data_IF_228806337742
#
_entry.id   IF_228806337742
#
_cell.length_a   1.000
_cell.length_b   1.000
_cell.length_c   1.000
_cell.angle_alpha   90.00
_cell.angle_beta   90.00
_cell.angle_gamma   90.00
#
_symmetry.space_group_name_H-M   'P 1'
#
loop_
_entity.id
_entity.type
_entity.pdbx_description
1 polymer ?
#
# COMPACT_ATOMS: atom_id res chain seq x y z
N UNK A 1 -56.40 -70.22 32.43
CA UNK A 1 -55.21 -70.40 31.84
C UNK A 1 -55.01 -68.73 31.80
N UNK A 2 -54.67 -67.64 32.21
CA UNK A 2 -54.61 -66.39 31.75
C UNK A 2 -53.53 -66.07 30.97
N UNK A 3 -53.32 -65.66 29.95
CA UNK A 3 -52.14 -65.56 29.15
C UNK A 3 -51.89 -64.00 29.74
N UNK A 4 -50.93 -63.83 30.59
CA UNK A 4 -50.20 -62.24 30.78
C UNK A 4 -49.24 -61.81 29.49
N UNK A 5 -50.31 -61.29 29.19
CA UNK A 5 -49.58 -60.15 27.58
C UNK A 5 -48.76 -59.52 27.84
N UNK A 6 -46.97 -59.62 27.27
CA UNK A 6 -45.89 -58.59 27.61
C UNK A 6 -45.82 -57.39 27.70
N UNK A 7 -47.15 -56.75 27.97
CA UNK A 7 -47.02 -55.49 27.67
C UNK A 7 -45.17 -54.62 27.86
N UNK A 8 -44.80 -54.36 29.10
CA UNK A 8 -43.34 -54.42 28.97
C UNK A 8 -42.29 -54.86 27.73
N UNK A 9 -41.82 -55.65 27.02
CA UNK A 9 -41.25 -56.34 26.03
C UNK A 9 -41.64 -54.93 24.52
N UNK A 10 -43.13 -54.93 24.44
CA UNK A 10 -43.36 -53.92 23.86
C UNK A 10 -43.05 -52.76 23.76
N UNK A 11 -43.04 -51.74 24.99
CA UNK A 11 -42.57 -50.37 25.04
C UNK A 11 -40.79 -50.50 25.09
N UNK A 12 -40.13 -51.76 25.23
CA UNK A 12 -38.90 -51.81 25.24
C UNK A 12 -38.25 -51.41 24.03
N UNK A 13 -39.36 -52.04 22.66
CA UNK A 13 -39.26 -52.27 21.26
C UNK A 13 -39.82 -50.84 20.73
N UNK A 14 -40.31 -50.33 20.87
CA UNK A 14 -40.85 -49.13 20.83
C UNK A 14 -39.76 -47.87 21.45
N UNK A 15 -39.20 -48.20 22.29
CA UNK A 15 -38.17 -46.90 23.12
C UNK A 15 -36.26 -47.20 22.04
N UNK A 16 -36.82 -48.53 21.85
CA UNK A 16 -35.54 -48.50 21.11
C UNK A 16 -35.33 -48.29 19.67
N UNK A 17 -36.61 -48.03 18.95
CA UNK A 17 -36.95 -47.85 17.64
C UNK A 17 -36.68 -46.62 17.60
N UNK A 18 -37.28 -45.38 18.42
CA UNK A 18 -36.93 -44.12 18.28
C UNK A 18 -35.20 -43.46 18.73
N UNK A 19 -34.41 -44.54 19.19
CA UNK A 19 -33.35 -44.14 19.21
C UNK A 19 -32.29 -44.54 17.84
N UNK A 20 -32.88 -44.79 16.97
CA UNK A 20 -32.56 -45.23 15.82
C UNK A 20 -32.73 -44.65 14.30
N UNK A 21 -33.65 -43.41 14.74
CA UNK A 21 -33.73 -42.07 13.73
C UNK A 21 -32.26 -41.88 13.79
N UNK A 22 -31.66 -41.38 12.06
CA UNK A 22 -30.84 -40.48 11.58
C UNK A 22 -30.92 -38.93 12.02
N UNK A 23 -30.28 -38.47 13.39
CA UNK A 23 -30.10 -37.26 13.53
C UNK A 23 -29.43 -36.71 12.58
N UNK A 24 -30.02 -36.03 11.42
CA UNK A 24 -29.88 -35.40 10.13
C UNK A 24 -29.30 -34.24 11.13
N UNK A 25 -27.93 -33.70 10.68
CA UNK A 25 -27.63 -33.12 11.34
C UNK A 25 -28.08 -31.64 10.35
N UNK A 26 -28.92 -30.63 11.29
CA UNK A 26 -29.43 -29.50 10.66
C UNK A 26 -28.42 -28.72 10.35
N UNK A 27 -27.91 -28.89 9.03
CA UNK A 27 -27.02 -27.46 8.65
C UNK A 27 -27.51 -26.53 9.22
N UNK A 28 -27.15 -25.76 9.81
CA UNK A 28 -27.56 -24.11 10.17
C UNK A 28 -26.44 -23.27 8.73
N UNK A 29 -27.95 -23.03 7.91
CA UNK A 29 -27.15 -22.02 7.19
C UNK A 29 -27.32 -20.87 8.14
N UNK A 30 -25.87 -20.75 8.46
CA UNK A 30 -25.80 -19.14 8.68
C UNK A 30 -26.10 -18.35 7.45
N UNK A 31 -27.43 -17.35 8.20
CA UNK A 31 -27.75 -16.23 7.38
C UNK A 31 -26.39 -15.82 7.39
N UNK A 32 -26.32 -15.07 6.16
CA UNK A 32 -25.42 -14.25 5.88
C UNK A 32 -25.75 -12.84 6.67
N UNK A 33 -25.65 -12.91 7.74
CA UNK A 33 -25.32 -11.02 8.18
C UNK A 33 -24.51 -10.51 7.83
N UNK A 34 -23.91 -10.32 7.10
CA UNK A 34 -22.74 -9.58 6.70
C UNK A 34 -23.46 -8.91 5.90
N UNK A 35 -23.10 -7.45 6.11
CA UNK A 35 -24.03 -5.98 5.28
C UNK A 35 -23.26 -5.62 3.87
N UNK A 36 -24.15 -5.93 3.13
CA UNK A 36 -24.29 -5.72 1.60
C UNK A 36 -22.56 -5.04 1.30
N UNK A 37 -22.12 -5.44 1.07
CA UNK A 37 -20.13 -5.39 0.46
C UNK A 37 -20.38 -3.97 0.42
N UNK A 38 -19.11 -3.18 0.64
CA UNK A 38 -18.42 -2.18 0.15
C UNK A 38 -18.66 -2.01 -1.52
N UNK A 39 -19.07 -1.17 -2.04
CA UNK A 39 -19.16 -0.88 -3.29
C UNK A 39 -18.17 0.30 -3.70
N UNK A 40 -16.54 0.28 -3.91
CA UNK A 40 -15.93 0.78 -4.54
C UNK A 40 -16.17 1.83 -5.47
N UNK A 41 -16.09 3.28 -6.38
CA UNK A 41 -16.55 3.48 -7.54
C UNK A 41 -15.47 3.37 -8.23
N UNK A 42 -14.31 3.44 -7.58
CA UNK A 42 -12.86 3.33 -8.59
C UNK A 42 -12.49 1.88 -9.09
N UNK A 43 -12.16 1.77 -10.50
CA UNK A 43 -12.28 0.97 -11.36
C UNK A 43 -11.56 0.12 -10.64
N UNK A 44 -10.51 -0.13 -9.66
CA UNK A 44 -9.52 -1.39 -8.83
C UNK A 44 -9.51 -0.47 -7.77
N UNK A 45 -9.62 -1.51 -6.17
CA UNK A 45 -9.40 -1.16 -4.82
C UNK A 45 -9.39 -2.45 -4.52
N UNK A 46 -8.62 -2.41 -3.16
CA UNK A 46 -8.02 -3.01 -2.25
C UNK A 46 -8.21 -2.30 -0.99
N UNK A 47 -8.67 -3.50 0.29
CA UNK A 47 -8.72 -3.19 1.94
C UNK A 47 -7.87 -4.26 2.38
N UNK A 48 -6.56 -3.94 2.95
CA UNK A 48 -5.55 -5.09 3.17
C UNK A 48 -5.53 -4.75 5.06
N UNK A 49 -5.17 -5.74 5.96
CA UNK A 49 -4.85 -5.47 7.07
C UNK A 49 -3.12 -5.54 6.91
N UNK A 50 -3.01 -4.04 7.63
CA UNK A 50 -1.29 -4.23 7.40
C UNK A 50 -0.16 -5.04 8.08
N UNK A 51 -0.41 -5.62 8.69
CA UNK A 51 0.90 -7.32 9.75
C UNK A 51 0.29 -8.26 9.08
N UNK A 52 -1.26 -8.82 8.91
CA UNK A 52 -0.75 -9.81 7.78
C UNK A 52 -0.99 -10.24 6.97
N UNK A 53 -1.30 -9.18 6.35
CA UNK A 53 -1.80 -9.26 4.32
C UNK A 53 -2.43 -9.70 4.18
N UNK A 54 -4.06 -9.84 5.49
CA UNK A 54 -5.19 -9.97 5.37
C UNK A 54 -6.06 -9.16 4.43
N UNK A 55 -6.61 -9.86 2.87
CA UNK A 55 -7.68 -9.10 2.21
C UNK A 55 -8.90 -9.07 2.94
N UNK A 56 -9.34 -7.73 3.27
CA UNK A 56 -10.67 -7.48 3.57
C UNK A 56 -11.39 -7.32 2.64
N UNK A 57 -11.19 -6.36 1.69
CA UNK A 57 -11.67 -6.08 0.28
C UNK A 57 -11.24 -6.08 -0.95
N UNK A 58 -11.77 -6.84 -2.11
CA UNK A 58 -11.08 -6.12 -3.24
C UNK A 58 -11.90 -6.20 -4.51
N UNK A 59 -11.17 -5.25 -5.33
CA UNK A 59 -11.59 -5.50 -6.77
C UNK A 59 -10.81 -4.93 -7.96
N UNK A 60 -11.11 -5.89 -8.94
CA UNK A 60 -9.57 -5.90 -9.79
C UNK A 60 -8.53 -6.16 -9.45
N UNK A 61 -7.90 -6.22 -8.59
CA UNK A 61 -6.73 -5.91 -7.37
C UNK A 61 -5.54 -5.96 -8.53
N UNK A 62 -5.32 -6.76 -9.19
CA UNK A 62 -4.10 -7.31 -10.02
C UNK A 62 -4.09 -6.85 -11.46
N UNK A 63 -5.15 -5.44 -11.90
CA UNK A 63 -5.39 -5.21 -12.63
C UNK A 63 -4.41 -3.48 -12.64
N UNK A 64 -3.28 -3.52 -13.80
CA UNK A 64 -2.21 -2.94 -14.15
C UNK A 64 -2.89 -1.38 -14.61
N UNK A 65 -2.40 -0.09 -13.99
CA UNK A 65 -3.27 1.19 -13.70
C UNK A 65 -1.56 1.96 -14.04
N UNK A 66 -2.08 3.33 -14.39
CA UNK A 66 -1.01 4.39 -13.87
C UNK A 66 -1.13 4.61 -12.73
N UNK A 67 0.02 5.45 -12.12
CA UNK A 67 -0.18 5.00 -10.42
C UNK A 67 -0.56 6.78 -9.92
N UNK A 68 -0.17 7.99 -10.95
CA UNK A 68 0.13 8.90 -10.31
C UNK A 68 1.14 8.57 -9.36
N UNK A 69 0.99 10.27 -8.46
CA UNK A 69 1.68 10.57 -7.31
C UNK A 69 1.83 9.33 -6.13
N UNK A 70 0.72 7.96 -6.32
CA UNK A 70 1.05 7.20 -5.50
C UNK A 70 2.05 6.54 -5.41
N UNK A 71 3.25 7.11 -6.16
CA UNK A 71 4.16 6.30 -6.54
C UNK A 71 5.30 6.84 -5.83
N UNK A 72 5.06 8.18 -5.17
CA UNK A 72 6.16 8.56 -4.26
C UNK A 72 5.86 8.04 -2.66
N UNK A 73 5.33 6.87 -2.56
CA UNK A 73 5.28 5.72 -1.01
C UNK A 73 6.65 5.49 -1.58
N UNK A 74 6.91 4.55 -2.60
CA UNK A 74 7.74 3.82 -2.65
C UNK A 74 8.93 5.06 -2.98
N UNK A 75 8.71 6.11 -3.43
CA UNK A 75 9.77 7.16 -3.66
C UNK A 75 10.55 7.72 -2.19
N UNK A 76 9.57 8.02 -1.07
CA UNK A 76 9.72 7.66 0.20
C UNK A 76 10.22 7.15 1.18
N UNK A 77 9.74 5.78 1.05
CA UNK A 77 10.18 4.47 1.26
C UNK A 77 11.79 4.29 1.27
N UNK A 78 12.04 4.71 0.39
CA UNK A 78 13.34 4.09 -0.17
C UNK A 78 14.33 5.59 -0.15
N UNK A 79 13.91 6.41 0.14
CA UNK A 79 14.66 7.47 0.69
C UNK A 79 15.11 7.29 2.33
N UNK A 80 13.94 6.82 3.44
CA UNK A 80 14.07 6.26 4.45
C UNK A 80 14.75 5.03 4.88
N UNK A 81 14.76 4.78 3.73
CA UNK A 81 15.27 2.91 3.80
C UNK A 81 17.37 3.49 3.91
N UNK A 82 18.01 4.56 2.96
CA UNK A 82 18.56 5.14 2.28
C UNK A 82 19.75 5.96 2.77
N UNK A 83 19.14 6.89 3.56
CA UNK A 83 19.22 8.26 3.54
C UNK A 83 19.18 8.57 5.57
N UNK A 84 20.09 8.94 5.84
CA UNK A 84 19.93 10.13 7.10
C UNK A 84 18.89 11.34 6.92
N UNK A 85 18.12 11.36 7.94
CA UNK A 85 17.21 12.48 7.68
C UNK A 85 17.77 13.55 8.05
N UNK A 86 18.85 13.94 8.24
CA UNK A 86 19.57 15.61 8.29
C UNK A 86 20.37 15.50 7.05
N UNK A 87 20.75 14.35 5.60
CA UNK A 87 21.79 14.54 4.95
C UNK A 87 20.99 15.62 4.12
N UNK A 88 21.99 16.26 3.42
CA UNK A 88 21.70 17.54 2.75
C UNK A 88 20.92 17.09 0.98
N UNK A 89 20.02 17.74 0.29
CA UNK A 89 19.65 17.63 -1.01
C UNK A 89 19.87 18.53 -1.31
N UNK A 90 20.62 18.84 -2.31
CA UNK A 90 20.79 19.85 -3.46
C UNK A 90 19.55 19.55 -4.66
N UNK A 91 19.22 20.61 -5.05
CA UNK A 91 18.36 20.87 -6.11
C UNK A 91 18.99 21.10 -7.62
N UNK A 92 19.18 20.07 -8.04
CA UNK A 92 19.70 20.25 -9.92
C UNK A 92 18.55 20.90 -10.80
N UNK A 93 19.59 20.87 -11.83
CA UNK A 93 18.46 21.72 -12.76
C UNK A 93 17.05 20.48 -13.43
N UNK A 94 17.24 19.29 -13.52
CA UNK A 94 16.57 18.87 -13.94
C UNK A 94 15.76 18.17 -12.63
N UNK A 95 16.15 18.31 -11.62
CA UNK A 95 15.01 18.20 -10.49
C UNK A 95 14.05 19.21 -10.41
N UNK A 96 14.45 20.72 -10.78
CA UNK A 96 13.61 21.59 -10.96
C UNK A 96 12.99 22.46 -11.97
N UNK A 97 13.66 21.82 -13.31
CA UNK A 97 13.22 21.91 -14.72
C UNK A 97 12.09 21.26 -15.27
N UNK A 98 12.48 19.68 -15.11
CA UNK A 98 11.81 18.77 -15.89
C UNK A 98 10.91 17.82 -15.28
N UNK A 99 9.95 18.90 -14.81
CA UNK A 99 8.77 18.63 -14.67
C UNK A 99 7.76 19.51 -15.12
N UNK A 100 6.87 18.88 -15.94
CA UNK A 100 5.90 18.91 -17.06
C UNK A 100 5.00 19.50 -16.31
N UNK A 101 4.27 21.22 -17.48
CA UNK A 101 2.71 22.03 -17.11
C UNK A 101 3.22 22.23 -15.52
N UNK A 102 1.76 22.25 -15.25
CA UNK A 102 1.38 22.94 -14.04
C UNK A 102 1.67 21.77 -13.29
N UNK A 103 2.42 20.84 -13.23
CA UNK A 103 2.45 19.90 -11.87
C UNK A 103 2.45 20.43 -10.37
N UNK A 104 2.43 19.25 -9.27
CA UNK A 104 2.46 19.83 -7.98
C UNK A 104 3.62 20.03 -7.56
N UNK A 105 4.28 21.35 -6.69
CA UNK A 105 5.75 21.05 -6.46
C UNK A 105 5.73 22.40 -5.02
N UNK A 106 6.48 22.65 -4.32
CA UNK A 106 6.67 23.29 -3.78
C UNK A 106 7.69 24.52 -3.85
N UNK A 107 8.38 24.76 -5.08
CA UNK A 107 8.71 26.16 -5.78
C UNK A 107 10.36 26.00 -5.16
N UNK A 108 11.25 25.34 -5.44
CA UNK A 108 12.03 25.17 -5.56
C UNK A 108 12.93 25.47 -6.49
N UNK A 109 14.14 26.09 -6.32
CA UNK A 109 15.21 26.65 -7.06
C UNK A 109 16.56 26.07 -6.84
N UNK A 110 17.10 26.10 -8.49
CA UNK A 110 18.44 25.47 -8.70
C UNK A 110 19.34 25.70 -7.67
N UNK A 111 20.19 24.92 -7.23
CA UNK A 111 21.05 24.89 -6.38
C UNK A 111 20.74 25.12 -4.72
N UNK A 112 19.40 25.42 -5.07
CA UNK A 112 18.32 25.54 -3.64
C UNK A 112 18.71 23.95 -2.67
N UNK A 113 19.02 24.20 -1.37
CA UNK A 113 19.17 22.48 -0.70
C UNK A 113 18.40 22.37 0.80
N UNK A 114 17.96 21.50 0.66
CA UNK A 114 16.88 21.02 2.05
C UNK A 114 17.10 19.59 2.32
N UNK A 115 16.92 19.40 3.65
CA UNK A 115 17.52 17.91 4.35
C UNK A 115 16.36 16.87 3.59
N UNK A 116 16.58 15.84 3.75
CA UNK A 116 15.83 14.60 2.78
C UNK A 116 14.74 14.76 4.04
N UNK A 117 14.61 14.87 5.14
CA UNK A 117 13.30 15.16 6.12
C UNK A 117 12.12 16.53 5.66
N UNK A 118 12.83 17.69 5.45
CA UNK A 118 12.41 19.00 4.48
C UNK A 118 11.43 17.96 3.06
N UNK A 119 12.34 17.32 2.50
CA UNK A 119 12.11 17.15 0.85
C UNK A 119 10.61 16.02 0.80
N UNK A 120 10.79 14.75 1.69
CA UNK A 120 9.73 13.83 2.47
C UNK A 120 8.53 14.68 3.02
N UNK A 121 8.73 15.68 3.92
CA UNK A 121 7.36 16.65 4.17
C UNK A 121 6.92 16.99 2.30
N UNK A 122 7.49 17.54 1.67
CA UNK A 122 7.17 18.22 0.37
C UNK A 122 6.48 17.38 -0.38
N UNK A 123 7.31 16.00 -0.45
CA UNK A 123 6.77 15.21 -1.16
C UNK A 123 4.98 14.80 -0.32
N UNK A 124 5.10 14.57 0.52
CA UNK A 124 4.33 13.45 1.09
C UNK A 124 2.75 14.15 1.55
N UNK A 125 3.31 15.43 1.87
CA UNK A 125 1.99 16.43 1.88
C UNK A 125 1.72 17.23 0.80
N UNK A 126 2.20 17.90 -0.25
CA UNK A 126 2.40 18.75 -1.07
C UNK A 126 2.06 17.97 -2.59
N UNK A 127 3.16 16.66 -2.16
CA UNK A 127 3.43 16.00 -3.50
C UNK A 127 3.95 16.54 -5.02
N UNK A 128 5.15 17.00 -4.14
CA UNK A 128 6.59 17.90 -4.61
C UNK A 128 7.18 17.18 -5.67
N UNK A 129 7.01 17.28 -7.18
CA UNK A 129 7.70 16.42 -7.94
C UNK A 129 9.25 16.83 -7.74
N UNK A 130 9.40 17.79 -7.71
CA UNK A 130 10.82 18.44 -7.41
C UNK A 130 11.58 17.82 -6.19
N UNK A 131 10.85 17.68 -5.40
CA UNK A 131 11.77 17.13 -3.98
C UNK A 131 11.94 15.52 -4.28
N UNK A 132 10.90 15.00 -4.87
CA UNK A 132 10.63 13.60 -5.47
C UNK A 132 12.05 13.01 -6.24
N UNK A 133 12.27 14.04 -7.27
CA UNK A 133 13.45 13.98 -8.27
C UNK A 133 15.01 14.29 -7.77
N UNK A 134 14.81 15.15 -6.86
CA UNK A 134 16.22 15.71 -6.14
C UNK A 134 16.63 14.36 -5.06
N UNK A 135 15.47 14.00 -4.80
CA UNK A 135 15.86 12.64 -3.53
C UNK A 135 16.14 11.25 -4.54
N UNK A 136 15.33 11.26 -5.65
CA UNK A 136 16.04 9.60 -6.53
C UNK A 136 17.48 10.25 -6.69
N UNK A 137 17.64 11.13 -7.16
CA UNK A 137 19.03 11.62 -7.68
C UNK A 137 19.99 11.69 -6.59
N UNK A 138 19.71 12.31 -5.15
CA UNK A 138 20.42 11.72 -3.91
C UNK A 138 21.31 10.82 -3.43
N UNK A 139 19.75 9.71 -4.03
CA UNK A 139 20.19 8.24 -3.28
C UNK A 139 20.58 7.70 -4.45
N UNK A 140 20.43 7.77 -5.62
CA UNK A 140 21.14 6.79 -6.59
C UNK A 140 22.92 7.55 -6.74
N UNK A 141 23.12 8.68 -6.72
CA UNK A 141 24.53 9.27 -6.68
C UNK A 141 24.88 8.54 -5.19
N UNK A 142 24.50 8.88 -3.86
CA UNK A 142 24.94 7.74 -2.39
C UNK A 142 25.00 6.44 -2.84
N UNK A 143 24.31 5.55 -3.86
CA UNK A 143 24.49 4.04 -3.89
C UNK A 143 25.21 4.14 -5.19
N UNK A 144 26.48 5.21 -6.00
CA UNK A 144 27.50 5.09 -6.90
C UNK A 144 27.20 4.98 -8.27
N UNK A 145 25.33 5.39 -8.45
CA UNK A 145 25.45 6.15 -9.80
C UNK A 145 24.50 7.06 -10.31
N UNK A 146 23.38 7.39 -10.73
CA UNK A 146 22.46 8.06 -11.51
C UNK A 146 20.97 8.13 -10.66
N UNK A 147 20.28 9.43 -11.25
CA UNK A 147 19.05 8.88 -11.26
C UNK A 147 18.14 7.52 -11.55
N UNK A 148 18.87 7.19 -12.86
CA UNK A 148 18.26 5.81 -13.32
C UNK A 148 18.70 4.56 -12.04
N UNK A 149 19.70 4.69 -11.42
CA UNK A 149 20.20 3.77 -9.96
C UNK A 149 19.08 3.53 -9.19
N UNK A 150 18.09 4.83 -9.04
CA UNK A 150 17.08 4.84 -8.33
C UNK A 150 16.33 4.66 -8.10
N UNK A 151 15.58 4.06 -9.80
CA UNK A 151 14.29 3.95 -10.88
C UNK A 151 14.78 2.35 -10.38
N UNK A 152 16.06 1.81 -10.97
CA UNK A 152 16.25 0.44 -10.61
C UNK A 152 16.18 -0.43 -9.42
N UNK A 153 16.77 0.55 -8.48
CA UNK A 153 16.50 0.33 -6.67
C UNK A 153 14.92 0.23 -6.64
N UNK A 154 14.17 1.14 -7.26
CA UNK A 154 12.52 1.18 -7.03
C UNK A 154 12.02 -0.25 -7.60
N UNK A 155 12.47 -0.56 -8.83
CA UNK A 155 11.91 -1.89 -9.38
C UNK A 155 12.15 -2.90 -8.63
N UNK A 156 13.67 -2.97 -8.47
CA UNK A 156 14.08 -4.28 -7.48
C UNK A 156 13.36 -4.27 -6.31
N UNK A 157 13.12 -3.14 -5.70
CA UNK A 157 12.49 -3.16 -4.09
C UNK A 157 10.94 -3.60 -4.04
N UNK A 158 10.37 -3.33 -4.98
CA UNK A 158 9.15 -3.97 -5.22
C UNK A 158 9.14 -5.60 -5.38
N UNK A 159 10.18 -5.78 -6.35
CA UNK A 159 10.17 -7.44 -6.31
C UNK A 159 9.98 -8.05 -5.07
N UNK A 160 11.29 -7.47 -4.54
CA UNK A 160 11.46 -8.20 -2.97
C UNK A 160 10.46 -7.58 -2.07
N UNK A 161 9.43 -7.28 -2.54
CA UNK A 161 8.10 -6.61 -1.35
C UNK A 161 7.27 -8.03 -2.22
N UNK A 162 7.25 -8.45 -3.29
CA UNK A 162 6.09 -9.53 -3.53
C UNK A 162 5.61 -9.13 -4.56
N UNK A 163 5.81 -7.56 -5.66
CA UNK A 163 5.19 -6.70 -6.60
C UNK A 163 5.58 -7.73 -7.88
N UNK A 164 4.20 -8.17 -8.44
CA UNK A 164 4.04 -8.38 -9.80
C UNK A 164 3.93 -8.04 -11.17
N UNK A 165 3.00 -7.12 -10.71
CA UNK A 165 2.09 -6.16 -11.80
C UNK A 165 2.46 -4.58 -11.60
N UNK A 166 3.90 -4.61 -11.04
CA UNK A 166 4.15 -3.11 -11.90
C UNK A 166 5.82 -2.49 -12.21
N UNK A 167 5.84 -1.67 -12.46
CA UNK A 167 7.11 -1.17 -12.91
C UNK A 167 7.23 0.42 -12.81
N UNK A 168 8.01 0.80 -12.31
CA UNK A 168 8.47 2.31 -12.36
C UNK A 168 9.16 2.83 -13.04
N UNK A 169 8.69 3.84 -13.92
CA UNK A 169 9.67 4.72 -15.09
C UNK A 169 9.82 5.54 -14.44
N UNK A 170 9.87 6.14 -13.49
CA UNK A 170 9.54 7.13 -12.87
C UNK A 170 9.37 7.54 -11.12
N UNK A 171 10.12 8.48 -10.81
CA UNK A 171 9.84 8.61 -9.22
C UNK A 171 8.54 9.53 -8.39
N UNK A 172 8.50 10.19 -9.38
CA UNK A 172 7.09 11.08 -9.06
C UNK A 172 5.49 10.77 -9.48
N UNK A 173 5.46 9.43 -10.13
CA UNK A 173 4.22 9.18 -11.05
C UNK A 173 3.60 10.05 -12.43
N UNK A 174 4.65 11.12 -13.20
CA UNK A 174 4.14 11.57 -14.18
C UNK A 174 4.37 10.63 -15.33
N UNK A 175 3.23 10.68 -16.27
CA UNK A 175 2.89 9.84 -17.10
C UNK A 175 3.79 9.66 -17.74
N UNK A 176 3.73 7.66 -17.89
CA UNK A 176 4.43 6.67 -18.75
C UNK A 176 4.04 5.64 -19.21
N UNK A 177 4.28 4.86 -20.51
CA UNK A 177 3.56 3.74 -20.85
C UNK A 177 4.15 2.88 -20.29
N UNK A 178 5.27 3.10 -19.84
CA UNK A 178 6.03 1.65 -18.93
C UNK A 178 6.04 1.85 -17.32
N UNK A 179 5.23 3.08 -16.89
CA UNK A 179 5.31 3.41 -15.56
C UNK A 179 3.69 2.95 -15.04
N UNK A 180 3.53 2.21 -14.64
CA UNK A 180 2.40 0.73 -14.12
C UNK A 180 2.12 0.46 -12.64
N UNK A 181 1.22 0.60 -12.36
CA UNK A 181 1.09 -0.73 -10.89
C UNK A 181 -0.03 -1.39 -10.98
N UNK A 182 -0.12 -2.13 -9.50
CA UNK A 182 -1.48 -2.83 -9.24
C UNK A 182 -2.13 -2.53 -8.01
N UNK A 183 -3.51 -2.49 -7.41
CA UNK A 183 -3.73 -1.92 -6.66
C UNK A 183 -3.20 -2.90 -5.25
N UNK A 184 -3.28 -4.58 -5.37
CA UNK A 184 -2.30 -5.25 -4.74
C UNK A 184 -0.88 -4.96 -4.45
N UNK A 185 0.00 -4.91 -5.22
CA UNK A 185 0.92 -4.61 -5.56
C UNK A 185 1.44 -2.94 -4.29
N UNK A 186 0.67 -1.64 -4.96
CA UNK A 186 0.86 -0.94 -4.23
C UNK A 186 0.16 -1.44 -2.72
N UNK A 187 -0.73 -2.29 -2.24
CA UNK A 187 -0.77 -2.32 -0.99
C UNK A 187 0.14 -2.97 0.04
N UNK A 188 1.22 -3.37 -0.72
CA UNK A 188 2.12 -4.25 -0.33
C UNK A 188 3.36 -3.47 0.11
N UNK A 189 3.02 -2.59 -1.23
CA UNK A 189 4.48 -1.51 -0.87
C UNK A 189 3.98 -0.01 0.32
N UNK A 190 2.80 0.19 0.58
CA UNK A 190 2.36 0.68 1.41
C UNK A 190 2.55 0.41 2.88
N UNK A 191 2.00 -1.09 2.78
CA UNK A 191 2.48 -1.73 3.87
C UNK A 191 3.58 -1.77 4.84
N UNK A 192 4.51 -2.25 3.58
CA UNK A 192 5.84 -1.90 3.73
C UNK A 192 6.19 -0.40 4.35
N UNK A 193 5.95 0.57 4.19
CA UNK A 193 6.39 1.94 4.63
C UNK A 193 5.70 2.32 5.33
N UNK A 194 4.41 1.90 5.80
CA UNK A 194 3.67 1.52 7.21
C UNK A 194 4.39 1.58 8.54
N UNK A 195 5.08 0.46 8.14
CA UNK A 195 5.69 -0.58 9.02
C UNK A 195 7.50 0.59 9.81
N UNK A 196 7.42 1.52 8.57
CA UNK A 196 8.77 2.38 9.21
C UNK A 196 8.12 3.71 10.28
N UNK A 197 8.53 4.18 10.92
CA UNK A 197 8.15 4.69 11.85
C UNK A 197 7.95 6.46 11.48
N UNK A 198 9.71 6.36 10.67
CA UNK A 198 9.76 8.24 9.82
C UNK A 198 8.47 8.39 8.93
N UNK A 199 8.32 7.28 8.57
CA UNK A 199 7.07 7.44 7.58
C UNK A 199 5.91 7.97 8.13
N UNK A 200 5.24 7.26 8.85
CA UNK A 200 4.13 7.15 9.99
C UNK A 200 4.21 8.68 10.32
N UNK A 201 5.17 8.90 10.90
CA UNK A 201 5.49 10.32 11.37
C UNK A 201 5.00 11.52 10.12
N UNK A 202 5.74 11.73 8.74
CA UNK A 202 5.78 12.64 8.09
C UNK A 202 4.20 12.41 7.58
N UNK A 203 3.84 11.18 7.20
CA UNK A 203 2.31 10.83 7.14
C UNK A 203 1.42 11.42 7.40
N UNK A 204 1.63 11.31 9.04
CA UNK A 204 0.71 11.86 10.05
C UNK A 204 0.40 13.12 10.31
N UNK A 205 1.69 14.04 9.75
CA UNK A 205 1.75 15.53 9.75
C UNK A 205 0.22 15.66 9.21
N UNK A 206 -0.48 17.07 9.70
CA UNK A 206 -1.08 18.25 9.02
C UNK A 206 -0.30 19.44 8.50
N UNK A 207 0.73 19.51 9.11
CA UNK A 207 1.29 20.60 8.59
C UNK A 207 3.07 20.42 8.78
N UNK A 208 3.61 21.24 8.24
CA UNK A 208 5.11 21.11 8.36
C UNK A 208 5.90 22.19 7.41
N UNK A 209 6.84 23.02 8.42
CA UNK A 209 7.48 24.40 8.24
C UNK A 209 8.73 24.54 7.86
N UNK A 210 8.92 24.60 6.48
CA UNK A 210 10.40 24.11 5.68
C UNK A 210 10.66 25.49 6.10
N UNK A 211 12.03 25.80 6.88
CA UNK A 211 12.81 26.89 7.59
C UNK A 211 13.02 27.82 6.21
N UNK A 212 13.27 28.98 6.58
CA UNK A 212 13.53 30.05 5.18
C UNK A 212 14.62 29.44 4.46
N UNK A 213 14.66 29.68 2.83
CA UNK A 213 16.17 29.37 2.51
C UNK A 213 16.85 31.04 1.97
N UNK A 214 17.55 31.09 1.70
CA UNK A 214 18.22 32.26 0.60
C UNK A 214 17.42 32.87 -0.12
N UNK A 215 16.85 32.01 -0.70
CA UNK A 215 15.88 32.40 -1.58
C UNK A 215 14.01 33.30 -1.58
N UNK A 216 13.89 31.64 -0.78
CA UNK A 216 12.72 31.84 0.08
C UNK A 216 12.12 31.65 1.71
#
# INVERSE_FOLDING_TARGET
>A
MKKRFRWKQLLAGVLAGLSLLPVVPQMVQAEDYWPDGMSAKSPSAIVMEVNTGTILYEKKIHKQYYPASITKIMTTLLAIENCDMDEIVTFSADAVYNNEGDTSHIARDLGEQLTVEQCLYGIMLESANECAYAIAEHVGEKLGGDYQTFIDLMNKRAKELGCQDTHFNNCNGLPDEKHYVSAYDMALISAAAYKNETFRIITGASRYTIPASYKH
#
